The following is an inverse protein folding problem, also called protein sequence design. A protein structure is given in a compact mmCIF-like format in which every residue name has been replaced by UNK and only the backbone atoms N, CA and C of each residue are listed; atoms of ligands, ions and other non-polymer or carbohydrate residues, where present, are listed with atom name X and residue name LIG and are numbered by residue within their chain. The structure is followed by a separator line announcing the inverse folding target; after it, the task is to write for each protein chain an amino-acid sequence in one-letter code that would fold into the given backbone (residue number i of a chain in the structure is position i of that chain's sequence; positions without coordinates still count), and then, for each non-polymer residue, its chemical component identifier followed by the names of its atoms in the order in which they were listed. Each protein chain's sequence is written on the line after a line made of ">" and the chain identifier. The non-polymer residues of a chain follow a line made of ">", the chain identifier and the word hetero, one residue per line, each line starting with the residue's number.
data_IF_608937439453
#
_entry.id   IF_608937439453
#
_cell.length_a   1.000
_cell.length_b   1.000
_cell.length_c   1.000
_cell.angle_alpha   90.00
_cell.angle_beta   90.00
_cell.angle_gamma   90.00
#
_symmetry.space_group_name_H-M   'P 1'
#
loop_
_entity.id
_entity.type
_entity.pdbx_description
1 polymer ?
#
# COMPACT_ATOMS: atom_id res chain seq x y z
N UNK A 1 14.10 -10.79 -14.79
CA UNK A 1 15.89 -11.99 -14.44
C UNK A 1 16.59 -11.28 -13.92
N UNK A 2 17.50 -10.26 -14.35
CA UNK A 2 18.66 -10.06 -14.05
C UNK A 2 18.59 -9.19 -12.63
N UNK A 3 17.29 -8.59 -12.50
CA UNK A 3 17.10 -7.78 -10.52
C UNK A 3 17.49 -9.39 -9.46
N UNK A 4 16.67 -10.52 -9.87
CA UNK A 4 16.49 -11.53 -9.03
C UNK A 4 17.72 -11.95 -8.76
N UNK A 5 18.38 -12.05 -9.81
CA UNK A 5 20.01 -12.90 -9.87
C UNK A 5 21.39 -11.85 -9.00
N UNK A 6 21.06 -10.55 -9.61
CA UNK A 6 21.52 -9.49 -8.34
C UNK A 6 21.53 -9.42 -6.82
N UNK A 7 20.22 -9.56 -6.26
CA UNK A 7 19.57 -9.90 -5.13
C UNK A 7 19.84 -10.87 -4.66
N UNK A 8 19.95 -12.77 -5.36
CA UNK A 8 20.48 -13.61 -4.60
C UNK A 8 22.00 -13.58 -4.31
N UNK A 9 22.94 -12.94 -5.30
CA UNK A 9 24.42 -12.42 -5.05
C UNK A 9 24.47 -11.24 -3.76
N UNK A 10 23.87 -10.45 -3.58
CA UNK A 10 24.07 -9.49 -2.78
C UNK A 10 24.06 -10.02 -1.14
N UNK A 11 22.55 -10.93 -1.38
CA UNK A 11 22.33 -11.62 0.06
C UNK A 11 23.47 -12.86 0.70
N UNK A 12 24.44 -13.45 -0.78
CA UNK A 12 25.18 -14.37 -0.54
C UNK A 12 26.49 -13.34 0.05
N UNK A 13 26.54 -12.23 -0.32
CA UNK A 13 28.05 -11.14 -0.17
C UNK A 13 27.43 -10.78 1.48
N UNK A 14 26.49 -10.90 1.68
CA UNK A 14 26.14 -10.30 3.34
C UNK A 14 25.97 -9.27 3.20
N UNK A 15 25.71 -8.16 1.77
CA UNK A 15 25.38 -7.06 1.69
C UNK A 15 24.00 -6.71 1.69
N UNK A 16 24.10 -5.80 3.10
CA UNK A 16 22.80 -5.57 3.66
C UNK A 16 22.01 -4.41 2.38
N UNK A 17 21.17 -5.01 1.96
CA UNK A 17 20.82 -3.64 0.85
C UNK A 17 20.05 -2.56 1.97
N UNK A 18 20.06 -1.55 1.88
CA UNK A 18 19.10 -0.25 2.69
C UNK A 18 18.41 -0.06 1.71
N UNK A 19 17.30 0.01 2.80
CA UNK A 19 15.97 0.25 2.04
C UNK A 19 15.68 1.53 2.40
N UNK A 20 15.57 3.04 2.00
CA UNK A 20 14.93 4.62 2.76
C UNK A 20 13.51 4.27 3.49
N UNK A 21 12.54 3.31 2.81
CA UNK A 21 11.53 3.51 3.33
C UNK A 21 10.93 2.05 3.55
N UNK A 22 9.75 1.31 4.06
CA UNK A 22 8.60 0.34 4.02
C UNK A 22 8.59 0.38 2.37
N UNK A 23 7.94 1.24 1.56
CA UNK A 23 7.52 1.09 0.89
C UNK A 23 8.11 0.83 -0.40
N UNK A 24 10.03 1.61 0.02
CA UNK A 24 10.63 1.34 -1.25
C UNK A 24 11.05 -0.40 -1.50
N UNK A 25 11.03 -1.05 -0.60
CA UNK A 25 11.29 -2.25 -0.92
C UNK A 25 10.45 -3.12 -1.60
N UNK A 26 9.28 -2.92 -2.08
CA UNK A 26 8.20 -3.35 -2.70
C UNK A 26 7.80 -2.64 -3.96
N UNK A 27 8.02 -1.10 -3.83
CA UNK A 27 8.31 -0.44 -5.42
C UNK A 27 8.36 -0.99 -6.74
N UNK A 28 9.76 -1.63 -6.57
CA UNK A 28 9.60 -2.37 -7.81
C UNK A 28 8.39 -2.98 -8.18
N UNK A 29 7.95 -3.77 -7.44
CA UNK A 29 6.72 -4.74 -7.64
C UNK A 29 5.47 -3.97 -8.53
N UNK A 30 5.14 -2.78 -7.44
CA UNK A 30 3.91 -1.84 -7.91
C UNK A 30 3.84 -1.30 -9.16
N UNK A 31 5.18 -0.70 -9.26
CA UNK A 31 5.33 0.37 -9.94
C UNK A 31 4.73 0.31 -11.73
N UNK A 32 5.09 -0.88 -11.98
CA UNK A 32 4.13 -1.64 -13.63
C UNK A 32 2.48 -1.05 -13.38
N UNK A 33 1.94 -1.11 -11.99
CA UNK A 33 0.60 -1.14 -12.57
C UNK A 33 0.24 0.68 -12.25
N UNK A 34 0.94 1.07 -11.52
CA UNK A 34 0.90 2.62 -11.55
C UNK A 34 0.84 3.59 -12.85
N UNK A 35 -0.31 3.35 -13.77
CA UNK A 35 -0.09 3.74 -14.78
C UNK A 35 -0.95 4.90 -14.84
N UNK A 36 -0.77 6.11 -15.63
CA UNK A 36 -2.07 7.05 -16.05
C UNK A 36 -2.02 7.72 -14.52
N UNK A 37 -3.32 9.06 -14.26
CA UNK A 37 -3.13 9.57 -13.31
C UNK A 37 -3.49 9.05 -12.01
N UNK A 38 -2.69 9.02 -10.95
CA UNK A 38 -2.72 8.31 -9.95
C UNK A 38 -2.78 9.31 -8.00
N UNK A 39 -3.02 8.58 -6.88
CA UNK A 39 -2.45 8.90 -5.98
C UNK A 39 -2.07 8.04 -5.18
N UNK A 40 -1.32 8.15 -4.19
CA UNK A 40 -0.43 7.87 -3.06
C UNK A 40 -1.01 8.14 -1.82
N UNK A 41 -1.53 7.40 -0.95
CA UNK A 41 -2.51 7.73 0.19
C UNK A 41 -1.34 7.56 0.88
N UNK A 42 -1.39 8.23 2.26
CA UNK A 42 -0.66 8.09 3.24
C UNK A 42 0.63 7.51 2.56
N UNK A 43 1.42 8.13 2.30
CA UNK A 43 2.77 7.90 1.43
C UNK A 43 4.30 8.34 2.39
N UNK A 44 4.18 9.30 3.42
CA UNK A 44 4.87 9.28 4.53
C UNK A 44 6.25 10.18 3.81
N UNK A 45 6.10 11.22 3.07
CA UNK A 45 6.92 12.20 2.29
C UNK A 45 8.02 10.86 1.07
N UNK A 46 7.69 9.87 0.84
CA UNK A 46 8.44 9.07 0.11
C UNK A 46 7.12 8.49 -0.97
N UNK A 47 6.43 8.72 -1.40
CA UNK A 47 5.65 8.92 -3.04
C UNK A 47 5.91 8.03 -4.05
N UNK A 48 4.84 7.20 -4.64
CA UNK A 48 5.54 6.43 -5.75
C UNK A 48 5.86 7.21 -6.76
N UNK A 49 7.25 7.14 -7.64
CA UNK A 49 7.57 7.73 -9.09
C UNK A 49 7.01 7.74 -10.17
N UNK A 50 5.65 8.50 -9.98
CA UNK A 50 4.81 8.45 -11.38
C UNK A 50 4.52 10.51 -11.46
N UNK A 51 4.95 10.92 -12.67
CA UNK A 51 4.92 12.04 -12.91
C UNK A 51 3.36 12.71 -12.66
N UNK A 52 2.81 11.50 -12.29
CA UNK A 52 0.83 11.93 -12.33
C UNK A 52 0.52 11.46 -10.98
N UNK A 53 1.51 11.24 -9.78
CA UNK A 53 0.67 10.79 -8.58
C UNK A 53 1.03 11.92 -7.75
N UNK A 54 -0.52 12.14 -7.34
CA UNK A 54 -0.98 12.95 -6.32
C UNK A 54 -0.39 12.17 -4.79
N UNK A 55 0.07 13.10 -3.84
CA UNK A 55 0.32 12.53 -2.51
C UNK A 55 -0.45 12.82 -1.85
N UNK A 56 -1.59 12.42 -0.90
CA UNK A 56 -2.60 12.22 0.18
C UNK A 56 -2.11 12.05 1.50
N UNK A 57 -2.40 13.03 2.16
CA UNK A 57 -1.30 12.54 3.70
C UNK A 57 -2.02 14.02 4.89
N UNK A 58 -1.61 13.25 5.96
CA UNK A 58 -1.16 14.46 6.99
C UNK A 58 -0.57 15.81 6.04
N UNK A 59 -0.93 17.21 6.84
CA UNK A 59 0.00 17.91 6.05
C UNK A 59 1.52 17.84 6.93
N UNK A 60 1.71 17.63 7.57
CA UNK A 60 2.52 17.18 8.55
C UNK A 60 2.90 15.52 8.66
N UNK A 61 3.46 14.30 7.78
CA UNK A 61 3.09 13.04 8.02
C UNK A 61 4.21 12.88 9.35
N UNK A 62 3.51 12.05 10.25
CA UNK A 62 4.56 11.67 11.38
C UNK A 62 5.50 10.46 10.91
N UNK A 63 5.37 9.59 9.31
CA UNK A 63 5.68 8.92 9.21
C UNK A 63 7.01 9.47 8.03
N UNK A 64 7.57 10.88 8.39
CA UNK A 64 8.60 11.55 7.52
C UNK A 64 9.33 10.80 6.93
N UNK A 65 9.37 9.84 6.13
CA UNK A 65 10.53 9.32 5.43
C UNK A 65 11.31 9.81 4.28
N UNK A 66 10.92 10.57 3.73
CA UNK A 66 10.93 11.17 2.26
C UNK A 66 10.80 12.83 2.52
N UNK A 67 11.51 13.60 1.21
CA UNK A 67 11.31 14.89 0.82
C UNK A 67 9.89 15.35 -0.03
N UNK A 68 8.73 14.35 -0.75
CA UNK A 68 7.85 14.47 -1.01
C UNK A 68 6.83 15.43 -0.26
N UNK A 69 6.06 16.48 -0.92
CA UNK A 69 4.91 17.32 -0.28
C UNK A 69 4.12 16.66 -0.83
N UNK A 70 3.56 16.73 0.33
CA UNK A 70 1.59 16.61 0.07
C UNK A 70 0.66 17.98 -0.66
N UNK A 71 0.23 16.78 -1.52
CA UNK A 71 -0.20 17.36 -2.72
C UNK A 71 -1.98 17.54 -2.04
N UNK A 72 -2.71 17.14 -1.61
CA UNK A 72 -3.90 17.26 -0.55
C UNK A 72 -3.59 16.54 0.90
N UNK A 73 -3.99 17.71 1.67
CA UNK A 73 -3.78 17.57 2.81
C UNK A 73 -5.24 16.98 3.18
N UNK A 74 -5.07 15.33 3.88
CA UNK A 74 -6.27 15.03 4.70
C UNK A 74 -5.99 13.99 5.32
N UNK A 75 -6.36 13.81 6.61
CA UNK A 75 -6.64 12.92 7.86
C UNK A 75 -7.87 11.51 7.14
N UNK A 76 -7.25 10.73 6.54
CA UNK A 76 -8.06 9.55 5.62
C UNK A 76 -9.11 8.38 6.43
N UNK A 77 -8.50 8.70 7.76
CA UNK A 77 -9.07 7.56 8.80
C UNK A 77 -10.17 8.38 9.68
N UNK A 78 -10.06 9.60 9.41
CA UNK A 78 -11.21 10.48 9.93
C UNK A 78 -12.30 11.24 8.83
N UNK A 79 -11.89 11.65 7.69
CA UNK A 79 -11.78 12.75 7.02
C UNK A 79 -12.39 11.77 5.60
N UNK A 80 -13.48 12.33 4.95
CA UNK A 80 -13.44 12.24 3.64
C UNK A 80 -12.61 12.84 2.73
N UNK A 81 -11.77 12.05 1.38
CA UNK A 81 -10.83 12.40 1.04
C UNK A 81 -11.87 13.62 -0.28
N UNK A 82 -10.99 14.70 -0.28
CA UNK A 82 -11.86 15.88 -0.87
C UNK A 82 -11.38 16.02 -2.37
N UNK A 83 -11.84 14.83 -2.93
CA UNK A 83 -11.77 14.60 -4.05
C UNK A 83 -13.38 14.16 -4.68
N UNK A 84 -13.62 14.20 -6.33
CA UNK A 84 -14.74 13.52 -6.68
C UNK A 84 -14.25 12.02 -7.02
N UNK A 85 -15.84 11.64 -7.34
CA UNK A 85 -15.55 9.79 -7.85
C UNK A 85 -14.87 9.49 -8.71
N UNK A 86 -14.32 8.73 -8.88
CA UNK A 86 -13.92 8.49 -10.60
C UNK A 86 -13.07 9.36 -11.10
N UNK A 87 -11.70 9.46 -10.09
CA UNK A 87 -10.95 10.46 -10.55
C UNK A 87 -9.72 10.22 -10.96
N UNK A 88 -9.36 8.70 -10.59
CA UNK A 88 -7.63 8.35 -11.00
C UNK A 88 -7.86 7.20 -11.46
N UNK A 89 -6.72 6.78 -12.14
CA UNK A 89 -6.79 5.05 -12.74
C UNK A 89 -6.07 4.44 -12.17
N UNK A 90 -5.16 5.11 -11.34
CA UNK A 90 -4.63 3.70 -10.14
C UNK A 90 -5.21 4.94 -8.57
N UNK A 91 -5.25 3.97 -7.81
CA UNK A 91 -5.70 4.50 -6.29
C UNK A 91 -3.60 3.57 -5.63
N UNK A 92 -2.91 3.84 -4.56
CA UNK A 92 -2.19 3.52 -3.91
C UNK A 92 -1.90 3.46 -2.62
N UNK A 93 -1.46 2.54 -1.65
CA UNK A 93 -1.33 2.97 -0.30
C UNK A 93 -0.40 2.09 0.36
N UNK A 94 0.83 2.24 0.98
CA UNK A 94 1.37 1.43 1.69
C UNK A 94 1.57 1.56 2.90
N UNK A 95 1.61 0.79 3.85
CA UNK A 95 1.55 0.71 5.27
C UNK A 95 0.87 1.42 5.96
N UNK A 96 -0.40 1.34 5.62
CA UNK A 96 -1.86 2.71 6.28
C UNK A 96 -3.00 1.83 6.26
N UNK A 97 -3.40 0.99 5.66
CA UNK A 97 -4.57 0.28 5.59
C UNK A 97 -4.92 -0.80 7.15
N UNK A 98 -3.50 -1.11 7.28
CA UNK A 98 -3.14 -1.36 8.47
C UNK A 98 -3.33 -1.12 10.08
N UNK A 99 -3.69 0.17 9.73
CA UNK A 99 -4.03 0.86 11.16
C UNK A 99 -5.50 1.82 10.99
N UNK A 100 -6.46 1.32 10.14
CA UNK A 100 -7.94 1.35 9.97
C UNK A 100 -8.46 0.80 10.80
N UNK A 101 -9.41 0.91 11.78
CA UNK A 101 -10.42 -0.14 12.40
C UNK A 101 -11.32 -0.60 11.74
N UNK A 102 -11.85 0.13 10.55
CA UNK A 102 -12.90 -0.53 9.88
C UNK A 102 -12.09 -0.79 8.24
N UNK A 103 -11.48 -1.71 8.20
CA UNK A 103 -10.54 -1.87 6.74
C UNK A 103 -11.80 -1.85 5.54
N UNK A 104 -12.99 -2.18 5.31
CA UNK A 104 -14.41 -1.74 4.47
C UNK A 104 -14.47 -0.25 4.01
N UNK A 105 -14.59 0.25 5.04
CA UNK A 105 -14.41 1.96 5.03
C UNK A 105 -13.43 2.19 4.32
N UNK A 106 -12.23 2.17 4.88
CA UNK A 106 -10.87 2.35 4.06
C UNK A 106 -11.32 2.11 2.43
N UNK A 107 -11.54 0.84 2.22
CA UNK A 107 -11.38 0.62 0.86
C UNK A 107 -12.67 0.82 0.25
N UNK A 108 -13.77 1.36 0.40
CA UNK A 108 -14.99 2.39 -0.33
C UNK A 108 -14.09 3.77 -0.16
N UNK A 109 -13.58 4.36 0.92
CA UNK A 109 -13.28 5.90 0.28
C UNK A 109 -12.09 5.66 -0.85
N UNK A 110 -11.02 4.31 -0.80
CA UNK A 110 -9.96 4.54 -1.68
C UNK A 110 -10.82 4.07 -3.31
N UNK A 111 -11.26 2.75 -2.93
CA UNK A 111 -12.23 2.75 -4.48
C UNK A 111 -13.32 4.09 -4.89
N UNK A 112 -13.87 4.93 -4.01
CA UNK A 112 -14.52 5.76 -4.36
C UNK A 112 -14.64 6.50 -5.50
N UNK A 113 -12.62 7.04 -5.17
CA UNK A 113 -11.90 8.29 -6.25
C UNK A 113 -10.98 7.45 -7.35
N UNK A 114 -10.99 6.18 -7.17
CA UNK A 114 -10.70 5.18 -8.41
C UNK A 114 -11.71 5.01 -9.46
N UNK A 115 -11.12 5.20 -10.62
CA UNK A 115 -12.08 4.94 -12.16
C UNK A 115 -12.70 3.63 -12.06
N UNK A 116 -13.85 3.41 -12.75
CA UNK A 116 -14.24 1.90 -13.05
C UNK A 116 -12.91 1.55 -14.29
N UNK A 117 -12.59 -0.06 -13.98
CA UNK A 117 -11.34 -0.45 -14.21
C UNK A 117 -9.86 0.01 -13.73
N UNK A 118 -10.05 1.10 -12.96
CA UNK A 118 -8.71 1.20 -12.61
C UNK A 118 -8.01 0.21 -11.49
N UNK A 119 -6.77 0.71 -10.64
CA UNK A 119 -6.10 -0.35 -10.75
C UNK A 119 -6.36 -0.04 -9.33
N UNK A 120 -6.50 -0.95 -7.69
CA UNK A 120 -6.72 -0.45 -6.57
C UNK A 120 -5.06 -1.38 -6.31
N UNK A 121 -3.88 -0.62 -5.98
CA UNK A 121 -2.59 -1.14 -4.95
C UNK A 121 -2.40 -1.15 -3.61
N UNK A 122 -2.00 -2.20 -3.19
CA UNK A 122 -2.85 -2.44 -1.77
C UNK A 122 -0.73 -3.20 -1.09
N UNK A 123 -0.42 -2.38 -0.42
CA UNK A 123 1.09 -2.60 0.41
C UNK A 123 0.47 -2.58 1.51
N UNK A 124 0.55 -3.82 2.42
CA UNK A 124 0.46 -3.85 3.89
C UNK A 124 1.00 -5.20 4.74
N UNK A 125 1.62 -5.08 5.53
CA UNK A 125 2.33 -6.21 6.85
C UNK A 125 1.20 -7.83 6.70
N UNK A 126 1.45 -8.77 6.48
CA UNK A 126 1.49 -10.01 7.56
C UNK A 126 1.39 -9.82 8.39
N UNK A 127 0.23 -9.21 9.50
CA UNK A 127 0.80 -9.06 10.74
C UNK A 127 1.59 -10.15 11.59
N UNK A 128 1.39 -11.55 11.76
CA UNK A 128 2.20 -12.18 12.41
C UNK A 128 3.43 -12.51 12.02
N UNK A 129 3.93 -12.49 10.47
CA UNK A 129 5.54 -12.28 9.82
C UNK A 129 5.71 -10.55 10.42
N UNK A 130 5.32 -9.57 10.90
CA UNK A 130 5.76 -8.39 11.38
C UNK A 130 6.35 -8.81 12.34
N UNK A 131 5.52 -9.06 13.77
CA UNK A 131 5.66 -9.42 14.69
C UNK A 131 6.64 -10.04 14.94
N UNK A 132 6.83 -11.38 14.67
CA UNK A 132 7.74 -12.54 14.10
C UNK A 132 9.02 -11.84 13.99
N UNK A 133 8.89 -10.80 13.09
CA UNK A 133 10.23 -9.98 12.50
C UNK A 133 10.90 -9.39 13.49
N UNK A 134 9.92 -8.47 13.73
CA UNK A 134 10.01 -7.49 14.83
C UNK A 134 11.20 -7.93 16.35
N UNK A 135 10.32 -8.96 16.95
CA UNK A 135 11.18 -9.90 17.96
C UNK A 135 12.95 -10.40 17.35
N UNK A 136 12.87 -10.29 16.07
CA UNK A 136 14.22 -11.05 15.70
C UNK A 136 14.82 -10.30 15.46
N UNK A 137 14.72 -8.94 14.90
CA UNK A 137 15.35 -7.99 14.82
C UNK A 137 15.52 -6.76 15.80
N UNK A 138 14.63 -7.14 17.18
CA UNK A 138 14.75 -5.98 17.99
C UNK A 138 14.26 -4.57 17.89
N UNK A 139 13.16 -4.30 17.00
CA UNK A 139 12.53 -3.41 16.56
C UNK A 139 11.39 -3.41 16.98
N UNK A 140 10.83 -2.12 17.68
CA UNK A 140 9.34 -1.91 18.51
C UNK A 140 8.38 -2.10 17.54
N UNK A 141 7.19 -2.76 17.99
CA UNK A 141 5.84 -2.69 17.44
C UNK A 141 5.45 -1.39 17.07
N UNK A 142 5.10 -2.06 15.97
CA UNK A 142 3.71 -0.32 15.27
C UNK A 142 2.75 -0.43 16.24
N UNK A 143 2.45 0.68 17.10
CA UNK A 143 1.09 0.62 18.23
C UNK A 143 -0.46 1.31 17.20
N UNK A 144 0.15 1.20 16.35
CA UNK A 144 -1.36 1.72 14.82
C UNK A 144 -1.87 0.59 14.39
N UNK A 145 -1.07 -0.26 14.46
CA UNK A 145 -1.56 -1.67 13.80
C UNK A 145 -2.69 -2.61 14.56
N UNK A 146 -4.14 -2.55 13.66
CA UNK A 146 -5.04 -2.62 14.62
C UNK A 146 -5.64 -4.25 14.47
N UNK A 147 -5.28 -4.65 13.33
CA UNK A 147 -5.47 -5.92 12.84
C UNK A 147 -4.52 -7.02 13.23
N UNK A 148 -4.54 -7.96 14.46
CA UNK A 148 -3.81 -9.07 14.65
C UNK A 148 -3.50 -9.98 13.64
N UNK A 149 -4.35 -9.98 12.86
CA UNK A 149 -4.66 -11.14 11.87
C UNK A 149 -4.83 -10.51 10.06
N UNK A 150 -3.85 -9.48 9.97
CA UNK A 150 -3.82 -8.87 8.48
C UNK A 150 -3.00 -9.90 8.23
N UNK A 151 -3.17 -10.11 6.75
CA UNK A 151 -2.92 -10.61 5.67
C UNK A 151 -3.56 -10.66 4.98
N UNK A 152 -3.41 -11.39 3.82
CA UNK A 152 -3.47 -11.80 2.28
C UNK A 152 -4.89 -12.24 2.48
N UNK A 153 -5.44 -13.16 2.94
CA UNK A 153 -6.46 -13.85 3.18
C UNK A 153 -7.55 -12.65 3.93
N UNK A 154 -7.02 -11.99 4.91
CA UNK A 154 -8.00 -11.18 6.11
C UNK A 154 -8.41 -10.00 4.64
N UNK A 155 -7.59 -9.38 4.46
CA UNK A 155 -7.44 -8.44 3.03
C UNK A 155 -9.02 -9.05 1.80
N UNK A 156 -8.68 -10.20 1.48
CA UNK A 156 -9.38 -10.41 0.98
C UNK A 156 -10.66 -10.60 1.28
N UNK A 157 -10.94 -11.26 2.04
CA UNK A 157 -12.53 -11.64 2.70
C UNK A 157 -13.00 -10.10 3.08
N UNK A 158 -12.50 -8.57 3.33
CA UNK A 158 -12.65 -7.60 3.62
C UNK A 158 -13.35 -7.46 2.16
N UNK A 159 -12.69 -7.63 1.17
CA UNK A 159 -13.02 -7.45 -0.85
C UNK A 159 -14.09 -8.09 -0.57
N UNK A 160 -13.95 -9.55 -0.71
CA UNK A 160 -15.30 -10.01 -0.73
C UNK A 160 -16.69 -9.88 0.00
N UNK A 161 -16.35 -9.31 1.25
CA UNK A 161 -17.78 -8.08 1.50
C UNK A 161 -18.35 -7.06 1.38
N UNK A 162 -17.41 -6.83 -0.28
CA UNK A 162 -18.24 -5.30 -0.67
C UNK A 162 -19.40 -5.49 -2.11
N UNK A 163 -19.90 -5.59 -1.77
CA UNK A 163 -21.10 -5.77 -2.79
C UNK A 163 -21.63 -4.36 -3.60
N UNK A 164 -20.29 -3.55 -4.03
CA UNK A 164 -20.73 -2.87 -4.74
C UNK A 164 -19.71 -3.11 -5.54
N UNK A 165 -18.91 -3.40 -5.81
CA UNK A 165 -17.62 -3.83 -6.75
C UNK A 165 -17.71 -5.53 -6.94
N UNK A 166 -16.90 -5.41 -8.21
CA UNK A 166 -15.92 -7.07 -7.77
C UNK A 166 -14.54 -6.87 -8.73
N UNK A 167 -13.88 -7.45 -8.36
CA UNK A 167 -12.44 -7.41 -9.12
C UNK A 167 -11.46 -7.94 -9.60
N UNK A 168 -10.09 -7.64 -9.88
CA UNK A 168 -9.79 -9.31 -10.84
C UNK A 168 -8.53 -8.89 -10.13
N UNK A 169 -7.43 -10.12 -9.16
CA UNK A 169 -6.10 -9.92 -9.02
C UNK A 169 -5.18 -10.06 -10.29
N UNK A 170 -4.80 -8.55 -10.53
CA UNK A 170 -3.15 -8.56 -11.23
C UNK A 170 -2.10 -9.10 -11.11
N UNK A 171 -1.85 -8.70 -9.74
CA UNK A 171 -0.71 -9.31 -9.24
C UNK A 171 -1.15 -9.73 -7.46
N UNK A 172 -0.11 -10.82 -6.95
CA UNK A 172 0.13 -10.61 -5.84
C UNK A 172 1.11 -11.30 -5.18
N UNK A 173 1.54 -10.65 -4.12
CA UNK A 173 2.84 -11.37 -3.82
C UNK A 173 2.64 -11.57 -2.06
N UNK A 174 3.00 -13.08 -1.46
CA UNK A 174 2.55 -13.12 0.04
C UNK A 174 4.28 -13.15 0.90
N UNK A 175 4.61 -12.02 1.02
CA UNK A 175 5.82 -11.71 1.84
C UNK A 175 6.96 -12.43 1.40
N UNK A 176 6.81 -12.00 -0.24
CA UNK A 176 8.50 -12.01 -0.89
C UNK A 176 9.61 -11.25 -0.33
N UNK A 177 8.96 -9.85 0.59
CA UNK A 177 10.19 -9.04 0.84
C UNK A 177 9.47 -9.26 2.57
N UNK A 178 10.47 -9.57 3.46
CA UNK A 178 10.46 -9.30 4.76
C UNK A 178 8.44 -10.30 5.07
N UNK A 179 8.05 -9.26 5.28
CA UNK A 179 6.33 -9.45 5.74
C UNK A 179 5.32 -8.23 5.18
N UNK A 180 6.12 -8.16 3.72
CA UNK A 180 5.05 -7.26 3.16
C UNK A 180 3.93 -8.02 1.99
N UNK A 181 2.96 -7.78 2.56
CA UNK A 181 2.14 -8.31 1.33
C UNK A 181 1.60 -7.46 0.10
N UNK A 182 1.86 -7.59 -1.08
CA UNK A 182 1.12 -7.01 -2.72
C UNK A 182 0.41 -7.35 -3.19
N UNK A 183 -0.56 -6.56 -3.54
CA UNK A 183 -2.00 -6.90 -3.62
C UNK A 183 -2.10 -5.83 -4.95
N UNK A 184 -2.38 -6.40 -5.88
CA UNK A 184 -2.55 -5.33 -7.42
C UNK A 184 -4.14 -5.66 -7.97
N UNK A 185 -5.41 -5.04 -7.83
CA UNK A 185 -6.54 -5.33 -8.21
C UNK A 185 -7.02 -4.35 -9.09
N UNK A 186 -7.41 -4.76 -10.45
CA UNK A 186 -8.34 -4.47 -11.15
C UNK A 186 -10.05 -4.32 -10.49
N UNK A 187 -10.29 -3.23 -10.28
CA UNK A 187 -11.97 -2.81 -9.69
C UNK A 187 -12.89 -2.49 -11.05
N UNK A 188 -14.01 -3.31 -10.74
CA UNK A 188 -15.24 -3.08 -12.03
C UNK A 188 -15.99 -2.50 -10.50
N UNK A 189 -16.32 -1.61 -11.02
CA UNK A 189 -17.62 -1.05 -10.17
C UNK A 189 -19.28 -1.71 -10.37
N UNK A 190 -20.03 -1.96 -9.59
CA UNK A 190 -21.00 -2.73 -9.99
C UNK A 190 -22.05 -1.39 -9.44
N UNK A 191 -23.27 -2.02 -10.69
CA UNK A 191 -24.13 -0.18 -10.89
C UNK A 191 -24.96 -0.81 -9.31
#
# INVERSE_FOLDING_TARGET
>A
MISKIIRKIKRKLGIKQRYPSETSKVRHLVTPYCVGNGCDIGFGGDKIKNENCMGIDFLNPYANTGKDKVDIPCDVMKEEIPLADNTFDYVYTSHLIEDFSNTREALQKFTRILKNEGNLILVFPDQPKYESYCKKTGQPLNLFHVHKNMGLKFMLNQLNGMDNLSYTILFESDCEIDYNVVLVLKIKKLR
#
